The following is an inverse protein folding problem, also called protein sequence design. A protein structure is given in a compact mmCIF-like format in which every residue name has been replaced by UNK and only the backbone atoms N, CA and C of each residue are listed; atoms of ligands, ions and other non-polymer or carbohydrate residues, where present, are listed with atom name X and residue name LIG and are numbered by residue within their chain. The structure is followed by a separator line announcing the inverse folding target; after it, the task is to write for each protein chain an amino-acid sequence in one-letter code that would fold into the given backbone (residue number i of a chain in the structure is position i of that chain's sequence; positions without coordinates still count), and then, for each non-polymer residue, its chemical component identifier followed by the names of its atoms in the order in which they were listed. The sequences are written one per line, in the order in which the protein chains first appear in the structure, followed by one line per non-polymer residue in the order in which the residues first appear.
data_IF_326827483524
#
_entry.id   IF_326827483524
#
_cell.length_a   1.000
_cell.length_b   1.000
_cell.length_c   1.000
_cell.angle_alpha   90.00
_cell.angle_beta   90.00
_cell.angle_gamma   90.00
#
_symmetry.space_group_name_H-M   'P 1'
#
loop_
_entity.id
_entity.type
_entity.pdbx_description
1 polymer ?
#
# COMPACT_ATOMS: atom_id res chain seq x y z
N UNK A 1 28.69 -4.81 -33.15
CA UNK A 1 28.08 -5.70 -32.69
C UNK A 1 28.02 -5.06 -31.06
N UNK A 2 27.10 -5.18 -30.71
CA UNK A 2 26.60 -4.15 -29.48
C UNK A 2 27.42 -4.87 -28.25
N UNK A 3 27.55 -4.81 -27.19
CA UNK A 3 27.69 -5.02 -25.50
C UNK A 3 26.73 -4.37 -24.78
N UNK A 4 25.63 -4.54 -24.81
CA UNK A 4 25.05 -3.63 -24.11
C UNK A 4 25.14 -3.96 -22.50
N UNK A 5 24.60 -2.74 -21.64
CA UNK A 5 24.67 -2.71 -20.39
C UNK A 5 23.83 -3.82 -19.49
N UNK A 6 24.74 -3.96 -18.45
CA UNK A 6 24.66 -4.71 -17.02
C UNK A 6 25.75 -5.11 -16.16
N UNK A 7 25.86 -4.15 -15.94
CA UNK A 7 27.19 -3.84 -14.46
C UNK A 7 26.50 -4.06 -13.29
N UNK A 8 26.26 -5.16 -12.57
CA UNK A 8 26.26 -5.67 -11.16
C UNK A 8 26.50 -4.36 -10.13
N UNK A 9 25.72 -4.32 -9.06
CA UNK A 9 25.38 -3.19 -8.30
C UNK A 9 27.01 -3.04 -7.33
N UNK A 10 27.64 -2.17 -7.21
CA UNK A 10 28.96 -1.38 -6.52
C UNK A 10 28.35 -1.16 -5.35
N UNK A 11 29.32 -1.79 -3.87
CA UNK A 11 30.02 -1.21 -3.13
C UNK A 11 29.02 0.04 -2.09
N UNK A 12 28.20 0.73 -2.57
CA UNK A 12 26.90 0.87 -1.83
C UNK A 12 25.94 0.03 -1.80
N UNK A 13 26.01 -0.86 -1.95
CA UNK A 13 25.23 -2.51 -1.41
C UNK A 13 25.46 -2.42 0.11
N UNK A 14 25.54 -1.68 0.77
CA UNK A 14 26.73 -1.94 2.10
C UNK A 14 25.88 -0.44 3.31
N UNK A 15 25.07 -0.16 3.10
CA UNK A 15 24.04 0.42 4.12
C UNK A 15 22.84 0.94 4.44
N UNK A 16 22.23 -0.66 4.36
CA UNK A 16 20.55 -0.64 5.16
C UNK A 16 19.96 -0.79 3.98
N UNK A 17 20.07 -1.09 3.28
CA UNK A 17 18.70 -1.54 2.19
C UNK A 17 18.90 -2.99 2.69
N UNK A 18 17.94 -3.70 3.08
CA UNK A 18 17.37 -5.24 3.32
C UNK A 18 16.33 -5.04 2.61
N UNK A 19 15.96 -4.20 1.56
CA UNK A 19 15.30 -4.28 0.50
C UNK A 19 15.62 -5.50 -0.51
N UNK A 20 16.50 -6.63 0.20
CA UNK A 20 16.55 -7.88 -0.67
C UNK A 20 15.34 -8.79 -1.13
N UNK A 21 14.87 -7.82 -2.44
CA UNK A 21 14.32 -8.15 -3.75
C UNK A 21 14.73 -9.71 -3.55
N UNK A 22 14.97 -11.32 -3.33
CA UNK A 22 15.36 -12.27 -3.06
C UNK A 22 14.81 -12.97 -3.97
N UNK A 23 15.42 -12.72 -5.08
CA UNK A 23 15.62 -14.23 -6.33
C UNK A 23 16.44 -14.78 -5.30
N UNK A 24 15.71 -15.72 -4.60
CA UNK A 24 16.12 -17.45 -4.74
C UNK A 24 15.16 -17.96 -4.00
N UNK A 25 14.23 -19.33 -4.68
CA UNK A 25 14.31 -20.62 -4.48
C UNK A 25 13.38 -20.63 -3.47
N UNK A 26 12.45 -20.37 -2.98
CA UNK A 26 11.25 -21.56 -2.80
C UNK A 26 9.43 -20.59 -3.29
N UNK A 27 8.85 -20.71 -3.89
CA UNK A 27 7.57 -20.31 -4.09
C UNK A 27 7.15 -18.71 -4.19
N UNK A 28 7.32 -18.56 -5.43
CA UNK A 28 6.38 -17.75 -6.40
C UNK A 28 5.88 -16.02 -5.89
N UNK A 29 6.52 -15.74 -4.73
CA UNK A 29 5.94 -14.28 -4.38
C UNK A 29 6.55 -13.01 -4.22
N UNK A 30 6.72 -12.18 -5.39
CA UNK A 30 7.77 -10.66 -5.79
C UNK A 30 7.33 -10.07 -4.18
N UNK A 31 7.87 -10.62 -2.98
CA UNK A 31 7.63 -9.84 -2.04
C UNK A 31 8.77 -8.61 -1.80
N UNK A 32 8.79 -7.39 -0.89
CA UNK A 32 9.79 -6.81 -0.08
C UNK A 32 9.60 -6.52 1.19
N UNK A 33 10.37 -6.75 2.10
CA UNK A 33 10.77 -6.50 3.63
C UNK A 33 11.44 -5.26 3.53
N UNK A 34 11.26 -4.31 5.00
CA UNK A 34 11.62 -3.19 4.87
C UNK A 34 12.04 -3.19 6.23
N UNK A 35 12.86 -3.55 6.93
CA UNK A 35 13.25 -3.38 7.88
C UNK A 35 14.02 -2.05 8.56
N UNK A 36 13.28 -1.21 9.51
CA UNK A 36 13.59 0.10 9.65
C UNK A 36 14.62 -0.16 10.99
N UNK A 37 16.40 -0.24 11.04
CA UNK A 37 17.10 0.03 11.93
C UNK A 37 17.05 1.37 12.40
N UNK A 38 17.41 1.54 13.67
CA UNK A 38 17.32 2.93 14.16
C UNK A 38 19.18 3.13 14.28
N UNK A 39 19.91 4.54 13.68
CA UNK A 39 18.78 5.37 12.64
C UNK A 39 19.05 5.38 11.39
N UNK A 40 17.08 5.49 10.95
CA UNK A 40 17.06 4.87 9.57
C UNK A 40 17.30 6.22 9.05
N UNK A 41 18.22 6.45 8.26
CA UNK A 41 19.05 7.38 7.48
C UNK A 41 18.03 8.45 6.40
N UNK A 42 17.56 9.13 6.64
CA UNK A 42 16.48 10.04 5.71
C UNK A 42 17.19 9.51 4.19
N UNK A 43 18.41 9.77 3.68
CA UNK A 43 18.50 9.56 2.59
C UNK A 43 18.19 8.09 2.00
N UNK A 44 18.49 7.20 2.55
CA UNK A 44 18.06 5.99 2.85
C UNK A 44 16.33 5.65 2.16
N UNK A 45 15.95 6.54 2.88
CA UNK A 45 14.01 6.63 3.28
C UNK A 45 13.92 6.84 1.22
N UNK A 46 14.30 8.17 1.47
CA UNK A 46 14.39 8.63 -0.10
C UNK A 46 14.21 8.04 -0.93
N UNK A 47 15.71 7.14 -1.24
CA UNK A 47 16.65 6.40 -2.57
C UNK A 47 14.80 4.79 -2.64
N UNK A 48 14.30 4.32 -1.26
CA UNK A 48 13.42 3.55 -1.31
C UNK A 48 12.17 4.27 -1.83
N UNK A 49 11.87 4.89 -1.67
CA UNK A 49 10.55 5.65 -1.76
C UNK A 49 10.90 6.21 -3.22
N UNK A 50 11.89 6.68 -3.68
CA UNK A 50 12.04 6.87 -5.33
C UNK A 50 12.34 5.27 -6.38
N UNK A 51 12.78 4.09 -5.83
CA UNK A 51 12.47 2.95 -6.36
C UNK A 51 11.15 2.38 -6.75
N UNK A 52 10.46 2.75 -5.30
CA UNK A 52 9.25 2.34 -5.53
C UNK A 52 8.15 3.29 -6.38
N UNK A 53 9.06 4.58 -6.92
CA UNK A 53 8.23 5.18 -7.98
C UNK A 53 8.57 4.73 -9.71
N UNK A 54 9.70 4.11 -9.22
CA UNK A 54 9.71 3.05 -10.57
C UNK A 54 9.01 2.30 -11.33
N UNK A 55 8.16 2.24 -13.17
CA UNK A 55 7.25 1.44 -12.96
C UNK A 55 7.48 -0.20 -12.99
N UNK A 56 8.88 0.01 -13.60
CA UNK A 56 9.34 -1.55 -13.74
C UNK A 56 9.37 -2.38 -11.86
N UNK A 57 9.45 -1.71 -11.07
CA UNK A 57 9.96 -2.25 -9.77
C UNK A 57 8.30 -2.44 -9.25
N UNK A 58 7.43 -1.83 -9.44
CA UNK A 58 6.04 -1.82 -9.42
C UNK A 58 5.53 -2.77 -9.37
N UNK A 59 5.47 -3.20 -10.76
CA UNK A 59 4.76 -4.45 -11.53
C UNK A 59 5.33 -5.86 -10.92
N UNK A 60 6.50 -5.63 -10.24
CA UNK A 60 7.30 -6.96 -9.40
C UNK A 60 6.93 -7.17 -8.24
N UNK A 61 6.75 -6.29 -7.73
CA UNK A 61 6.34 -5.98 -6.36
C UNK A 61 4.58 -6.56 -5.52
N UNK A 62 4.63 -7.70 -5.40
CA UNK A 62 3.29 -7.89 -5.05
C UNK A 62 2.55 -7.90 -3.24
N UNK A 63 4.06 -8.08 -2.84
CA UNK A 63 4.07 -7.75 -1.31
C UNK A 63 5.15 -6.82 -0.80
N UNK A 64 4.37 -5.71 0.12
CA UNK A 64 5.48 -4.49 0.65
C UNK A 64 5.07 -4.90 2.25
N UNK A 65 6.16 -4.56 3.05
CA UNK A 65 5.87 -5.10 4.38
C UNK A 65 6.81 -4.34 5.04
N UNK A 66 6.89 -3.27 5.68
CA UNK A 66 7.66 -2.15 6.38
C UNK A 66 7.35 -2.51 7.78
N UNK A 67 8.34 -2.90 8.50
CA UNK A 67 8.60 -3.21 10.09
C UNK A 67 9.66 -2.55 10.68
N UNK A 68 9.41 -1.54 11.88
CA UNK A 68 10.56 -0.97 12.68
C UNK A 68 11.40 -2.34 12.87
N UNK A 69 12.67 -2.08 13.66
CA UNK A 69 12.96 -3.10 14.12
C UNK A 69 13.01 -2.35 15.50
N UNK A 70 12.42 -2.92 16.42
CA UNK A 70 12.70 -3.50 17.92
C UNK A 70 11.51 -4.93 18.64
N UNK A 71 12.49 -5.24 19.76
CA UNK A 71 11.60 -5.80 20.49
C UNK A 71 10.53 -6.10 21.29
N UNK A 72 9.33 -6.64 21.38
CA UNK A 72 8.40 -6.55 21.96
C UNK A 72 8.19 -5.57 23.06
N UNK A 73 9.05 -5.05 23.62
CA UNK A 73 8.99 -4.76 25.43
C UNK A 73 9.53 -2.98 25.30
N UNK A 74 9.56 -2.17 24.87
CA UNK A 74 10.15 -0.97 24.82
C UNK A 74 8.95 0.25 24.27
N UNK A 75 8.98 1.39 25.08
CA UNK A 75 7.73 2.30 24.81
C UNK A 75 8.85 2.98 23.91
N UNK A 76 8.27 3.47 22.53
CA UNK A 76 8.77 3.69 21.05
C UNK A 76 9.25 5.44 21.57
N UNK A 77 10.24 5.31 22.53
CA UNK A 77 11.40 6.81 22.11
C UNK A 77 12.00 6.72 20.83
N UNK A 78 10.79 7.49 20.07
CA UNK A 78 11.11 7.24 18.38
C UNK A 78 12.41 7.43 17.92
N UNK A 79 12.40 6.22 17.13
CA UNK A 79 13.25 6.48 15.58
C UNK A 79 13.19 5.70 14.64
N UNK A 80 12.89 4.97 14.55
CA UNK A 80 12.37 3.23 13.77
C UNK A 80 10.94 3.57 13.37
N UNK A 81 10.18 4.09 13.34
CA UNK A 81 8.83 4.42 12.61
C UNK A 81 8.85 5.20 11.79
N UNK A 82 7.63 5.13 10.94
CA UNK A 82 7.82 5.76 9.39
C UNK A 82 6.59 6.90 10.11
N UNK A 83 6.33 7.00 11.23
CA UNK A 83 5.05 7.88 11.21
C UNK A 83 4.13 8.49 10.13
N UNK A 84 3.48 9.32 10.28
CA UNK A 84 2.54 10.27 9.24
C UNK A 84 3.36 10.53 7.87
N UNK A 85 4.26 11.19 8.20
CA UNK A 85 5.29 12.11 6.94
C UNK A 85 5.46 11.03 5.87
N UNK A 86 6.62 9.99 6.86
CA UNK A 86 7.22 8.93 5.76
C UNK A 86 5.58 7.91 4.89
N UNK A 87 4.61 7.71 6.14
CA UNK A 87 3.32 7.03 5.20
C UNK A 87 2.87 8.41 3.93
N UNK A 88 3.00 9.48 4.42
CA UNK A 88 2.47 10.52 2.52
C UNK A 88 3.23 10.11 1.84
N UNK A 89 4.83 9.98 2.09
CA UNK A 89 5.51 9.55 0.32
C UNK A 89 5.38 8.18 0.44
N UNK A 90 5.29 7.55 0.95
CA UNK A 90 4.80 6.19 0.60
C UNK A 90 3.45 6.00 -0.15
N UNK A 91 2.25 6.38 0.64
CA UNK A 91 1.55 6.33 -0.20
C UNK A 91 1.27 7.15 -1.33
N UNK A 92 1.91 8.08 -1.68
CA UNK A 92 1.96 9.17 -3.09
C UNK A 92 2.96 8.01 -4.02
N UNK A 93 3.81 7.70 -3.76
CA UNK A 93 4.92 6.93 -4.37
C UNK A 93 3.85 5.51 -4.86
N UNK A 94 3.07 4.99 -4.42
CA UNK A 94 2.21 3.65 -4.14
C UNK A 94 1.27 4.03 -5.40
N UNK A 95 0.45 5.18 -4.90
CA UNK A 95 -0.53 5.90 -5.34
C UNK A 95 -0.46 6.50 -6.81
N UNK A 96 0.27 6.86 -7.28
CA UNK A 96 0.93 7.12 -9.01
C UNK A 96 0.45 8.44 -9.15
N UNK A 97 1.35 9.66 -8.27
CA UNK A 97 0.76 11.10 -8.46
C UNK A 97 0.95 11.77 -10.06
N UNK A 98 -0.24 11.20 -10.58
CA UNK A 98 -0.81 12.15 -11.60
C UNK A 98 -0.32 12.42 -12.64
N UNK A 99 0.63 12.17 -13.49
CA UNK A 99 1.52 12.63 -14.50
C UNK A 99 1.74 11.45 -15.29
N UNK A 100 1.63 10.07 -15.09
CA UNK A 100 2.25 8.93 -15.37
C UNK A 100 0.52 8.20 -15.90
N UNK A 101 -0.78 8.55 -14.93
CA UNK A 101 -1.91 8.08 -15.20
C UNK A 101 -2.44 8.90 -16.55
N UNK A 102 -2.14 10.01 -16.40
CA UNK A 102 -2.61 11.00 -17.79
C UNK A 102 -2.11 10.36 -19.07
N UNK A 103 -0.59 10.04 -18.83
CA UNK A 103 0.27 9.74 -19.85
C UNK A 103 -0.22 8.37 -20.56
N UNK A 104 -0.78 7.20 -19.57
CA UNK A 104 -1.39 6.07 -19.65
C UNK A 104 -2.96 6.18 -20.21
N UNK A 105 -3.68 7.27 -19.23
CA UNK A 105 -4.86 7.22 -20.37
C UNK A 105 -4.94 8.18 -22.07
N UNK A 106 -4.13 9.22 -22.06
CA UNK A 106 -3.77 9.57 -23.51
C UNK A 106 -3.52 8.57 -24.14
N UNK A 107 -2.22 7.33 -23.94
CA UNK A 107 -1.84 6.40 -24.61
C UNK A 107 -2.62 5.43 -25.23
N UNK A 108 -3.37 4.79 -24.23
CA UNK A 108 -4.60 4.44 -24.53
C UNK A 108 -5.72 4.33 -25.35
N UNK A 109 -5.87 5.87 -24.63
CA UNK A 109 -7.14 6.25 -26.14
C UNK A 109 -6.36 6.87 -27.63
N UNK A 110 -5.46 7.05 -27.75
CA UNK A 110 -4.58 6.56 -28.91
C UNK A 110 -4.45 5.52 -29.19
N UNK A 111 -4.37 4.45 -28.80
CA UNK A 111 -4.07 3.22 -29.16
C UNK A 111 -5.56 2.60 -29.38
N UNK A 112 -6.50 3.33 -29.30
CA UNK A 112 -8.44 2.91 -29.36
C UNK A 112 -8.81 3.61 -30.37
N UNK A 113 -8.50 4.90 -31.13
CA UNK A 113 -8.51 5.86 -32.04
C UNK A 113 -8.01 5.82 -32.94
N UNK A 114 -8.04 5.36 -33.69
CA UNK A 114 -8.21 5.24 -35.50
C UNK A 114 -7.08 4.88 -36.16
N UNK A 115 -7.11 4.13 -37.26
CA UNK A 115 -6.43 3.53 -37.96
C UNK A 115 -5.60 4.87 -39.08
N UNK A 116 -4.89 5.41 -38.95
CA UNK A 116 -3.55 6.06 -39.57
C UNK A 116 -1.96 6.23 -39.81
N UNK A 117 -2.51 4.93 -40.70
CA UNK A 117 -0.24 4.59 -40.88
C UNK A 117 -0.21 5.49 -40.98
N UNK A 118 1.42 6.42 -40.49
CA UNK A 118 2.10 6.70 -40.98
C UNK A 118 3.32 6.98 -40.10
N UNK A 119 4.51 6.98 -39.86
CA UNK A 119 5.67 7.47 -38.87
C UNK A 119 6.44 6.74 -37.61
N UNK A 120 7.27 6.01 -37.44
CA UNK A 120 8.29 5.66 -36.83
C UNK A 120 7.82 6.11 -34.92
N UNK A 121 7.07 4.93 -34.60
CA UNK A 121 6.72 5.37 -33.51
C UNK A 121 8.09 4.11 -32.18
N UNK A 122 8.88 4.85 -31.88
CA UNK A 122 9.67 3.93 -31.01
C UNK A 122 8.56 2.78 -29.59
N UNK A 123 9.15 1.57 -29.97
CA UNK A 123 8.01 1.14 -28.75
C UNK A 123 7.98 1.44 -27.53
N UNK A 124 7.50 2.38 -26.92
CA UNK A 124 7.43 2.73 -25.72
C UNK A 124 6.27 1.84 -25.06
N UNK A 125 6.57 0.84 -24.33
CA UNK A 125 5.98 0.05 -23.59
C UNK A 125 4.96 0.79 -22.98
N UNK A 126 3.60 0.54 -22.74
CA UNK A 126 2.76 1.34 -22.08
C UNK A 126 2.91 1.11 -20.84
N UNK A 127 3.32 1.89 -19.66
CA UNK A 127 3.41 1.59 -18.51
C UNK A 127 2.45 0.70 -17.53
N UNK A 128 2.42 -0.93 -17.46
CA UNK A 128 1.63 -1.51 -16.94
C UNK A 128 1.64 -1.43 -15.32
N UNK A 129 0.26 -1.70 -15.03
CA UNK A 129 -0.30 -1.57 -13.16
C UNK A 129 0.98 -1.70 -12.36
N UNK A 130 0.64 -1.29 -11.35
CA UNK A 130 1.60 -1.44 -10.38
C UNK A 130 0.71 -3.29 -9.61
N UNK A 131 1.79 -4.27 -9.16
CA UNK A 131 1.30 -5.45 -8.78
C UNK A 131 0.72 -5.63 -7.21
N UNK A 132 0.52 -4.23 -6.78
CA UNK A 132 0.39 -4.62 -5.03
C UNK A 132 -0.92 -5.15 -5.16
N UNK A 133 -0.51 -6.44 -3.71
CA UNK A 133 -1.32 -7.04 -3.97
C UNK A 133 -1.60 -6.60 -2.39
N UNK A 134 -0.68 -7.38 -1.49
CA UNK A 134 -0.35 -6.84 -0.15
C UNK A 134 0.64 -5.82 0.18
N UNK A 135 0.00 -5.21 1.60
CA UNK A 135 0.67 -3.87 2.21
C UNK A 135 0.75 -4.03 3.98
N UNK A 136 1.77 -4.23 4.18
CA UNK A 136 1.85 -4.93 5.87
C UNK A 136 2.52 -3.58 6.31
N UNK A 137 2.04 -2.63 7.47
CA UNK A 137 2.40 -1.14 8.04
C UNK A 137 2.38 -1.76 9.17
N UNK A 138 2.64 -2.32 10.10
CA UNK A 138 2.16 -2.84 11.57
C UNK A 138 3.59 -1.93 12.21
N UNK A 139 3.12 -1.69 13.32
CA UNK A 139 4.03 -1.05 14.12
C UNK A 139 4.66 0.15 14.08
N UNK A 140 3.95 0.90 12.67
CA UNK A 140 5.00 2.10 12.25
C UNK A 140 4.39 3.66 12.81
N UNK A 141 3.88 3.79 14.16
CA UNK A 141 3.35 5.08 14.78
C UNK A 141 2.53 5.52 13.49
N UNK A 142 1.71 5.06 13.22
CA UNK A 142 0.63 5.66 12.10
C UNK A 142 -0.05 6.33 12.79
N UNK A 143 -0.61 7.79 12.37
CA UNK A 143 -1.56 7.97 13.29
C UNK A 143 -2.50 8.81 12.57
N UNK A 144 -3.67 9.24 12.74
CA UNK A 144 -4.82 10.11 11.69
C UNK A 144 -4.64 10.53 10.83
N UNK A 145 -3.29 10.97 10.66
CA UNK A 145 -3.21 12.01 9.50
C UNK A 145 -2.71 10.84 8.33
N UNK A 146 -1.51 9.86 8.43
CA UNK A 146 -1.10 8.78 7.99
C UNK A 146 -2.07 8.13 6.95
N UNK A 147 -3.51 7.63 8.14
CA UNK A 147 -4.35 7.21 7.72
C UNK A 147 -5.12 7.87 6.80
N UNK A 148 -5.15 9.21 6.31
CA UNK A 148 -5.70 9.69 5.85
C UNK A 148 -5.09 9.69 4.16
N UNK A 149 -4.18 9.77 4.46
CA UNK A 149 -2.97 9.90 3.05
C UNK A 149 -3.41 7.74 2.77
N UNK A 150 -3.14 7.23 3.66
CA UNK A 150 -3.15 5.49 3.27
C UNK A 150 -5.00 5.60 2.44
N UNK A 151 -5.71 6.36 2.82
CA UNK A 151 -7.23 6.05 2.40
C UNK A 151 -7.06 6.87 1.47
N UNK A 152 -6.66 8.27 0.89
CA UNK A 152 -6.23 8.74 -0.58
C UNK A 152 -5.51 7.57 -1.43
N UNK A 153 -4.40 6.48 -0.82
CA UNK A 153 -4.08 6.03 -2.02
C UNK A 153 -5.04 4.48 -2.31
N UNK A 154 -5.64 3.81 -0.88
CA UNK A 154 -6.99 2.91 -1.52
C UNK A 154 -7.95 3.64 -2.45
N UNK A 155 -8.19 5.20 -2.20
CA UNK A 155 -9.18 5.39 -3.26
C UNK A 155 -8.63 5.55 -4.80
N UNK A 156 -7.30 6.33 -4.85
CA UNK A 156 -6.76 6.35 -6.36
C UNK A 156 -6.46 4.56 -6.65
N UNK A 157 -6.11 4.05 -6.21
CA UNK A 157 -5.87 2.34 -6.52
C UNK A 157 -7.04 1.89 -6.85
N UNK A 158 -8.30 1.86 -6.85
CA UNK A 158 -9.54 1.32 -7.47
C UNK A 158 -9.96 1.86 -8.73
N UNK A 159 -9.29 2.20 -8.94
CA UNK A 159 -9.67 2.59 -11.00
C UNK A 159 -9.39 1.43 -11.52
N UNK A 160 -10.59 0.13 -11.62
CA UNK A 160 -10.46 -0.82 -12.28
C UNK A 160 -9.95 -1.37 -13.49
N UNK A 161 -8.18 -0.92 -13.15
CA UNK A 161 -7.26 -1.72 -14.51
C UNK A 161 -5.95 -1.32 -13.50
N UNK A 162 -5.22 -0.81 -12.39
CA UNK A 162 -4.32 -0.16 -12.46
C UNK A 162 -4.07 -1.15 -11.12
N UNK A 163 -4.27 -1.74 -10.27
CA UNK A 163 -3.79 -2.08 -8.89
C UNK A 163 -4.80 -2.59 -7.75
N UNK A 164 -4.64 -4.09 -7.71
CA UNK A 164 -5.83 -4.20 -6.33
C UNK A 164 -4.95 -5.02 -5.52
N UNK A 165 -4.77 -3.80 -4.56
CA UNK A 165 -4.40 -3.85 -3.37
C UNK A 165 -5.52 -4.91 -2.45
N UNK A 166 -5.13 -5.86 -2.15
CA UNK A 166 -6.43 -6.99 -1.45
C UNK A 166 -6.12 -7.11 -0.48
N UNK A 167 -5.12 -6.82 0.41
CA UNK A 167 -4.72 -6.87 2.54
C UNK A 167 -3.49 -5.77 2.55
N UNK A 168 -4.88 -5.21 3.33
CA UNK A 168 -3.53 -4.01 3.99
C UNK A 168 -3.61 -4.37 5.88
N UNK A 169 -2.30 -4.60 6.12
CA UNK A 169 -2.25 -4.77 7.50
C UNK A 169 -1.57 -2.87 8.19
N UNK A 170 -2.07 -3.03 9.58
CA UNK A 170 -1.74 -1.63 10.28
C UNK A 170 -2.24 -1.85 11.65
N UNK A 171 -2.01 -3.19 12.07
CA UNK A 171 -1.95 -3.46 13.31
C UNK A 171 -1.11 -2.61 14.52
N UNK A 172 -1.06 -2.06 15.33
CA UNK A 172 -0.17 -1.67 16.51
C UNK A 172 0.34 -0.17 15.94
N UNK A 173 -0.65 0.70 15.30
CA UNK A 173 -0.54 2.06 14.71
C UNK A 173 -1.42 2.88 16.23
N UNK A 174 -1.55 4.22 15.36
CA UNK A 174 -2.07 5.40 16.47
C UNK A 174 -3.79 5.67 16.03
N UNK A 175 -4.11 4.81 15.16
CA UNK A 175 -5.30 5.28 13.65
C UNK A 175 -5.90 6.55 14.15
N UNK A 176 -6.94 5.84 15.22
CA UNK A 176 -7.99 6.84 15.97
C UNK A 176 -8.84 6.52 15.20
N UNK A 177 -10.11 6.79 15.99
CA UNK A 177 -11.32 7.27 15.44
C UNK A 177 -11.41 7.83 13.69
N UNK A 178 -10.70 9.35 13.91
CA UNK A 178 -10.46 10.29 12.49
C UNK A 178 -9.54 9.16 11.16
N UNK A 179 -8.47 8.99 11.61
CA UNK A 179 -8.15 7.68 11.09
C UNK A 179 -9.02 6.73 10.27
N UNK A 180 -9.68 5.69 11.25
CA UNK A 180 -10.65 5.00 11.05
C UNK A 180 -11.71 5.21 10.08
N UNK A 181 -12.41 6.64 10.29
CA UNK A 181 -13.32 7.41 9.40
C UNK A 181 -12.96 7.78 8.11
N UNK A 182 -11.42 8.01 8.18
CA UNK A 182 -10.73 8.01 6.82
C UNK A 182 -11.19 7.20 6.04
N UNK A 183 -10.18 5.66 6.51
CA UNK A 183 -10.35 4.57 5.69
C UNK A 183 -11.39 3.58 5.16
N UNK A 184 -12.54 4.07 6.40
CA UNK A 184 -14.25 3.84 6.06
C UNK A 184 -14.70 4.23 4.96
N UNK A 185 -14.35 5.28 4.56
CA UNK A 185 -14.95 6.48 3.12
C UNK A 185 -14.21 6.13 1.99
N UNK A 186 -12.56 5.52 2.02
CA UNK A 186 -12.33 4.64 1.39
C UNK A 186 -12.46 3.75 0.44
N UNK A 187 -13.14 2.96 1.75
CA UNK A 187 -13.10 1.45 2.17
C UNK A 187 -14.54 1.54 1.21
N UNK A 188 -15.70 2.17 1.34
CA UNK A 188 -16.92 2.27 0.76
C UNK A 188 -17.21 2.39 -0.70
N UNK A 189 -15.67 3.08 -1.23
CA UNK A 189 -15.85 3.25 -2.24
C UNK A 189 -14.71 2.17 -3.29
N UNK A 190 -14.08 1.37 -2.67
CA UNK A 190 -13.49 0.40 -3.25
C UNK A 190 -13.37 -0.96 -3.41
N UNK A 191 -13.30 -1.45 -4.60
CA UNK A 191 -13.96 -3.10 -5.33
C UNK A 191 -12.60 -3.99 -4.90
N UNK A 192 -11.40 -3.35 -4.78
CA UNK A 192 -10.21 -4.61 -4.24
C UNK A 192 -10.07 -5.09 -3.33
N UNK A 193 -10.37 -4.06 -2.65
CA UNK A 193 -9.83 -4.78 -0.82
C UNK A 193 -10.89 -5.53 -0.37
N UNK A 194 -9.61 -7.27 -0.01
CA UNK A 194 -10.39 -8.13 0.66
C UNK A 194 -10.39 -7.94 2.15
N UNK A 195 -9.42 -7.77 2.37
CA UNK A 195 -9.34 -7.81 4.12
C UNK A 195 -8.10 -6.53 4.76
N UNK A 196 -8.59 -6.21 6.01
CA UNK A 196 -8.20 -5.16 6.82
C UNK A 196 -7.64 -5.35 8.09
N UNK A 197 -6.34 -4.90 8.66
CA UNK A 197 -6.25 -5.89 9.70
C UNK A 197 -5.83 -4.45 10.85
N UNK A 198 -6.91 -4.07 11.86
CA UNK A 198 -6.33 -2.76 12.23
C UNK A 198 -6.20 -3.30 14.09
N UNK A 199 -5.98 -4.09 14.33
CA UNK A 199 -5.66 -4.17 15.98
C UNK A 199 -4.97 -2.99 16.53
N UNK A 200 -5.47 -2.81 17.87
CA UNK A 200 -4.73 -2.26 19.15
C UNK A 200 -4.32 -0.91 18.41
N UNK A 201 -5.41 -0.33 17.39
CA UNK A 201 -5.17 1.28 17.15
C UNK A 201 -5.81 2.34 17.54
N UNK A 202 -6.29 2.14 18.44
CA UNK A 202 -7.06 3.45 19.61
C UNK A 202 -8.33 3.87 18.78
N UNK A 203 -9.09 3.38 18.17
CA UNK A 203 -10.22 3.29 17.37
C UNK A 203 -11.41 3.29 18.33
N UNK A 204 -12.41 4.49 18.48
CA UNK A 204 -13.21 4.37 19.72
C UNK A 204 -14.59 4.26 18.82
N UNK A 205 -15.70 4.29 19.17
CA UNK A 205 -16.96 3.72 18.70
C UNK A 205 -17.45 4.14 17.39
N UNK A 206 -16.93 5.86 17.61
CA UNK A 206 -17.19 6.58 16.50
C UNK A 206 -16.92 5.56 14.73
N UNK A 207 -14.96 6.09 15.22
CA UNK A 207 -14.65 5.28 13.94
C UNK A 207 -15.30 3.86 13.86
N UNK A 208 -15.48 2.52 15.04
CA UNK A 208 -15.72 1.30 14.86
C UNK A 208 -17.40 1.64 13.83
N UNK A 209 -18.04 2.31 14.58
CA UNK A 209 -18.90 2.04 13.71
C UNK A 209 -19.44 2.68 12.18
N UNK A 210 -18.63 3.99 11.78
CA UNK A 210 -17.53 4.48 10.58
C UNK A 210 -16.93 2.93 9.57
N UNK A 211 -16.77 2.14 9.98
CA UNK A 211 -15.76 0.75 9.43
C UNK A 211 -17.10 -0.24 9.43
N UNK A 212 -18.06 -0.41 10.52
CA UNK A 212 -19.07 -1.18 9.91
C UNK A 212 -20.30 -0.57 8.85
N UNK A 213 -20.18 0.35 9.03
CA UNK A 213 -21.18 1.24 8.08
C UNK A 213 -20.51 1.14 6.45
N UNK A 214 -19.06 0.67 6.61
CA UNK A 214 -18.30 0.81 5.26
C UNK A 214 -18.37 -0.07 4.75
N UNK A 215 -18.11 -1.37 5.70
CA UNK A 215 -18.07 -2.89 5.27
C UNK A 215 -19.24 -3.43 4.55
N UNK A 216 -20.77 -2.85 5.44
CA UNK A 216 -21.91 -3.17 5.13
C UNK A 216 -22.72 -2.98 3.52
N UNK A 217 -22.10 -1.58 2.92
CA UNK A 217 -21.75 -0.86 1.69
C UNK A 217 -20.71 -1.62 0.57
N UNK A 218 -19.76 -2.08 1.40
CA UNK A 218 -18.81 -2.53 0.77
C UNK A 218 -19.06 -4.43 0.00
N UNK A 219 -18.85 -5.02 -0.60
CA UNK A 219 -19.24 -6.37 -1.31
C UNK A 219 -18.18 -7.04 -0.87
N UNK A 220 -16.93 -6.28 -0.91
CA UNK A 220 -15.59 -7.33 -1.44
C UNK A 220 -14.87 -7.46 -0.64
N UNK A 221 -14.70 -6.68 1.00
CA UNK A 221 -14.33 -6.98 2.04
C UNK A 221 -15.09 -8.53 2.67
N UNK A 222 -13.92 -9.29 2.98
CA UNK A 222 -14.29 -11.00 3.39
C UNK A 222 -13.78 -10.77 4.82
N UNK A 223 -12.55 -9.98 5.54
CA UNK A 223 -11.71 -9.66 6.53
C UNK A 223 -11.62 -8.71 7.39
N UNK A 224 -12.50 -8.08 8.04
CA UNK A 224 -11.19 -6.71 9.01
C UNK A 224 -11.35 -7.61 10.53
N UNK A 225 -10.49 -7.27 10.71
CA UNK A 225 -9.97 -7.33 12.50
C UNK A 225 -9.56 -5.83 12.83
N UNK A 226 -10.26 -6.23 14.25
CA UNK A 226 -10.00 -4.77 14.93
C UNK A 226 -9.95 -4.61 16.01
N UNK A 227 -9.34 -5.99 16.67
CA UNK A 227 -9.49 -6.57 18.25
C UNK A 227 -8.71 -5.33 18.72
N UNK A 228 -8.59 -5.04 20.40
CA UNK A 228 -7.74 -4.32 21.02
C UNK A 228 -8.27 -2.60 20.80
N UNK A 229 -9.02 -2.52 19.91
CA UNK A 229 -10.14 -1.08 19.94
C UNK A 229 -11.39 -0.96 20.92
N UNK A 230 -11.77 0.08 21.16
CA UNK A 230 -12.92 0.53 21.96
C UNK A 230 -14.35 0.48 20.64
N UNK A 231 -14.75 -0.61 20.67
CA UNK A 231 -15.53 -0.58 19.38
C UNK A 231 -16.76 -1.31 19.20
N UNK A 232 -16.54 -2.77 20.70
CA UNK A 232 -17.70 -3.64 20.79
C UNK A 232 -19.17 -3.23 19.72
N UNK A 233 -19.69 -2.25 20.70
CA UNK A 233 -21.49 -2.15 19.65
C UNK A 233 -21.29 -2.68 17.91
N UNK A 234 -20.04 -2.00 17.24
CA UNK A 234 -19.75 -2.38 16.23
C UNK A 234 -19.41 -3.58 15.42
N UNK A 235 -18.91 -4.08 16.48
CA UNK A 235 -18.14 -6.08 15.54
C UNK A 235 -19.78 -6.52 15.33
N UNK A 236 -20.59 -6.88 15.96
CA UNK A 236 -22.02 -7.46 15.43
C UNK A 236 -21.96 -6.90 13.99
N UNK A 237 -22.28 -5.92 13.90
CA UNK A 237 -22.43 -4.90 12.63
C UNK A 237 -21.60 -5.44 11.86
N UNK A 238 -20.15 -5.32 11.93
CA UNK A 238 -19.35 -5.86 11.03
C UNK A 238 -18.87 -7.37 10.71
N UNK A 239 -19.40 -8.12 11.46
CA UNK A 239 -19.62 -9.79 11.56
C UNK A 239 -20.64 -10.02 10.30
N UNK A 240 -21.87 -9.63 10.76
CA UNK A 240 -23.07 -9.66 10.09
C UNK A 240 -23.07 -8.99 8.52
N UNK A 241 -22.15 -8.03 8.14
CA UNK A 241 -21.84 -7.33 7.08
C UNK A 241 -21.08 -8.56 6.31
N UNK A 242 -19.96 -8.78 7.16
CA UNK A 242 -18.83 -9.86 6.34
C UNK A 242 -19.28 -10.90 5.94
N UNK A 243 -20.67 -11.89 6.73
CA UNK A 243 -21.14 -12.71 6.22
C UNK A 243 -22.08 -12.91 5.35
N UNK A 244 -23.02 -11.41 4.72
CA UNK A 244 -23.05 -11.46 3.52
C UNK A 244 -22.25 -11.42 2.82
N UNK A 245 -21.52 -10.53 2.80
CA UNK A 245 -20.05 -9.88 1.34
C UNK A 245 -19.33 -12.53 1.16
N UNK A 246 -19.63 -12.57 1.96
CA UNK A 246 -18.56 -14.37 1.73
C UNK A 246 -19.51 -14.90 0.96
N UNK A 247 -21.24 -14.46 0.96
CA UNK A 247 -22.08 -15.29 -0.13
C UNK A 247 -22.39 -14.84 -1.14
N UNK A 248 -21.82 -13.76 -1.27
CA UNK A 248 -22.13 -13.58 -2.57
C UNK A 248 -21.03 -13.72 -3.72
#
# INVERSE_FOLDING_TARGET
MGGCFGKGLTKTEMAIVEARALQKHDHDVNEVNLLLDDPFPFHVWEEITSLLRLPHNRQQIELLQVRPDEYWDAPTSGRAALGDQRIETLAAALANSSTEERAWRDAAQIAMGDGGSDGSEQSQEAPSPPALKSLYLDFNNIGPDGAKHLARMIHLMDHRQACALATLSLNNNRIGDEGAIALARAIRGNHSLQRIFLRDNAIGPAGSQALADAVAANGTLLEVDMAGNQGEAAIQSIADALARNKRQ
#
